data_IF_339256686116
#
_entry.id   IF_339256686116
#
_cell.length_a   1.000
_cell.length_b   1.000
_cell.length_c   1.000
_cell.angle_alpha   90.00
_cell.angle_beta   90.00
_cell.angle_gamma   90.00
#
_symmetry.space_group_name_H-M   'P 1'
#
loop_
_entity.id
_entity.type
_entity.pdbx_description
1 polymer ?
#
# COMPACT_ATOMS: atom_id res chain seq x y z
N UNK A 1 5.02 -40.65 -45.27
CA UNK A 1 5.95 -40.10 -44.78
C UNK A 1 5.00 -39.43 -43.52
N UNK A 2 5.67 -39.69 -42.27
CA UNK A 2 4.79 -38.92 -40.81
C UNK A 2 5.86 -37.88 -40.37
N UNK A 3 4.20 -37.08 -40.31
CA UNK A 3 4.49 -36.02 -39.19
C UNK A 3 4.06 -36.60 -37.46
N UNK A 4 4.99 -36.37 -36.57
CA UNK A 4 4.43 -36.46 -35.30
C UNK A 4 3.71 -35.31 -34.96
N UNK A 5 2.91 -35.01 -34.36
CA UNK A 5 1.74 -34.50 -33.66
C UNK A 5 2.34 -34.39 -31.97
N UNK A 6 3.03 -33.31 -31.70
CA UNK A 6 3.43 -33.26 -29.84
C UNK A 6 2.25 -32.45 -29.60
N UNK A 7 1.69 -33.25 -28.73
CA UNK A 7 0.67 -32.62 -27.68
C UNK A 7 1.45 -32.61 -26.23
N UNK A 8 0.96 -30.87 -25.44
CA UNK A 8 1.68 -30.58 -25.12
C UNK A 8 1.14 -31.16 -23.33
N UNK A 9 1.58 -31.55 -22.22
CA UNK A 9 1.47 -31.77 -21.40
C UNK A 9 0.26 -31.29 -20.10
N UNK A 10 -0.80 -31.99 -19.65
CA UNK A 10 -1.79 -31.48 -19.41
C UNK A 10 -1.16 -31.19 -17.35
N UNK A 11 -1.46 -30.13 -17.01
CA UNK A 11 -1.68 -29.87 -15.59
C UNK A 11 -2.64 -30.12 -14.74
N UNK A 12 -2.72 -31.08 -13.86
CA UNK A 12 -4.02 -30.86 -13.11
C UNK A 12 -3.82 -30.25 -12.05
N UNK A 13 -4.86 -30.06 -10.96
CA UNK A 13 -4.84 -30.13 -9.62
C UNK A 13 -4.91 -28.57 -9.39
N UNK A 14 -5.90 -27.95 -9.36
CA UNK A 14 -6.17 -26.79 -8.08
C UNK A 14 -6.27 -27.45 -6.77
N UNK A 15 -5.68 -26.50 -6.10
CA UNK A 15 -5.40 -26.07 -4.27
C UNK A 15 -6.34 -25.12 -4.21
N UNK A 16 -7.69 -25.27 -3.56
CA UNK A 16 -8.37 -24.26 -2.86
C UNK A 16 -8.16 -24.37 -1.40
N UNK A 17 -7.23 -22.89 -1.30
CA UNK A 17 -6.51 -22.44 0.04
C UNK A 17 -8.50 -21.52 0.54
N UNK A 18 -9.16 -22.29 1.65
CA UNK A 18 -10.01 -21.39 1.86
C UNK A 18 -9.38 -20.76 3.24
N UNK A 19 -9.26 -19.30 3.15
CA UNK A 19 -8.87 -18.47 4.54
C UNK A 19 -10.41 -17.98 5.33
N UNK A 20 -10.37 -18.60 6.22
CA UNK A 20 -10.91 -18.07 7.25
C UNK A 20 -10.87 -18.60 8.24
N UNK A 21 -9.86 -17.57 9.48
CA UNK A 21 -9.36 -17.50 11.10
C UNK A 21 -9.30 -16.58 11.56
N UNK A 22 -10.05 -16.24 12.26
CA UNK A 22 -9.78 -14.93 13.34
C UNK A 22 -8.51 -14.98 13.99
N UNK A 23 -7.26 -13.84 13.58
CA UNK A 23 -5.91 -13.72 14.65
C UNK A 23 -6.41 -13.03 15.97
N UNK A 24 -6.32 -13.60 16.68
CA UNK A 24 -6.04 -12.58 18.30
C UNK A 24 -4.61 -12.60 19.00
N UNK A 25 -3.67 -11.82 18.61
CA UNK A 25 -2.20 -12.35 18.82
C UNK A 25 -1.84 -12.77 20.15
N UNK A 26 -0.98 -13.15 20.61
CA UNK A 26 -0.43 -13.85 21.63
C UNK A 26 0.81 -12.99 22.42
N UNK A 27 1.41 -12.57 23.29
CA UNK A 27 2.50 -11.81 23.41
C UNK A 27 3.62 -12.53 23.01
N UNK A 28 4.44 -11.75 22.43
CA UNK A 28 5.72 -11.80 22.15
C UNK A 28 7.09 -12.94 23.24
N UNK A 29 6.15 -13.38 24.03
CA UNK A 29 7.65 -14.05 24.66
C UNK A 29 8.17 -15.76 24.87
N UNK A 30 7.73 -16.16 23.57
CA UNK A 30 7.68 -17.32 23.43
C UNK A 30 7.92 -18.25 22.37
N UNK A 31 9.07 -18.01 21.72
CA UNK A 31 9.88 -18.80 20.66
C UNK A 31 10.74 -20.20 21.31
N UNK A 32 10.44 -21.04 20.57
CA UNK A 32 11.26 -22.29 20.73
C UNK A 32 12.94 -22.42 19.91
N UNK A 33 14.02 -22.18 20.39
CA UNK A 33 15.07 -22.36 20.06
C UNK A 33 15.80 -23.04 18.80
N UNK A 34 15.19 -24.58 19.32
CA UNK A 34 15.75 -25.50 19.33
C UNK A 34 15.62 -25.76 17.36
N UNK A 35 14.24 -25.68 17.21
CA UNK A 35 13.84 -26.06 15.23
C UNK A 35 14.69 -25.25 14.47
N UNK A 36 14.36 -24.24 14.98
CA UNK A 36 15.53 -23.03 13.90
C UNK A 36 16.60 -23.35 13.98
N UNK A 37 17.62 -23.35 15.38
CA UNK A 37 18.74 -23.83 15.55
C UNK A 37 19.00 -25.20 14.46
N UNK A 38 18.09 -26.48 14.02
CA UNK A 38 18.64 -27.37 13.80
C UNK A 38 18.29 -26.99 12.10
N UNK A 39 17.55 -26.57 11.63
CA UNK A 39 17.15 -26.28 10.31
C UNK A 39 18.56 -24.65 9.53
N UNK A 40 19.17 -24.26 10.43
CA UNK A 40 20.12 -23.20 10.26
C UNK A 40 21.38 -24.39 10.16
N UNK A 41 21.78 -24.97 11.61
CA UNK A 41 22.88 -25.90 11.35
C UNK A 41 23.02 -26.61 9.80
N UNK A 42 21.71 -27.45 10.02
CA UNK A 42 21.68 -28.06 8.43
C UNK A 42 22.08 -27.35 6.95
N UNK A 43 21.62 -25.81 7.15
CA UNK A 43 21.84 -25.06 6.20
C UNK A 43 23.39 -24.60 6.25
N UNK A 44 23.91 -24.55 7.23
CA UNK A 44 25.48 -23.80 7.52
C UNK A 44 26.38 -24.98 7.07
N UNK A 45 26.10 -26.24 7.47
CA UNK A 45 26.83 -27.22 6.95
C UNK A 45 26.76 -27.36 5.37
N UNK A 46 26.25 -27.05 4.89
CA UNK A 46 26.11 -26.89 2.93
C UNK A 46 26.82 -25.60 2.33
N UNK A 47 27.58 -24.78 3.38
CA UNK A 47 29.00 -23.93 2.87
C UNK A 47 28.65 -22.47 2.74
N UNK A 48 27.44 -21.87 2.77
CA UNK A 48 27.35 -20.49 2.10
C UNK A 48 26.59 -19.79 3.05
N UNK A 49 26.64 -19.04 3.77
CA UNK A 49 26.33 -17.78 4.16
C UNK A 49 26.45 -17.40 5.83
N UNK A 50 27.40 -16.07 5.81
CA UNK A 50 28.01 -15.65 6.97
C UNK A 50 26.62 -15.22 7.93
N UNK A 51 25.46 -14.57 6.92
CA UNK A 51 23.70 -13.96 7.23
C UNK A 51 23.09 -14.87 8.14
N UNK A 52 23.60 -16.80 7.74
CA UNK A 52 22.44 -17.39 8.66
C UNK A 52 22.94 -17.53 9.65
N UNK A 53 24.48 -17.93 10.07
CA UNK A 53 24.94 -17.74 11.05
C UNK A 53 25.00 -16.49 12.08
N UNK A 54 24.81 -16.04 12.10
CA UNK A 54 24.46 -14.34 12.37
C UNK A 54 22.99 -14.77 13.51
N UNK A 55 22.29 -15.46 12.88
CA UNK A 55 20.77 -15.33 12.78
C UNK A 55 20.96 -16.65 13.40
N UNK A 56 21.36 -17.33 13.72
CA UNK A 56 21.38 -18.49 15.06
C UNK A 56 21.69 -17.93 15.83
N UNK A 57 22.87 -16.97 16.08
CA UNK A 57 22.93 -16.93 18.19
C UNK A 57 22.03 -15.84 18.59
N UNK A 58 21.19 -14.72 17.22
CA UNK A 58 19.64 -14.13 17.96
C UNK A 58 18.92 -15.22 18.51
N UNK A 59 18.59 -15.84 18.05
CA UNK A 59 17.61 -16.78 18.61
C UNK A 59 17.82 -18.01 19.37
N UNK A 60 19.06 -18.33 19.58
CA UNK A 60 19.69 -18.91 20.84
C UNK A 60 19.28 -18.04 22.38
N UNK A 61 18.86 -16.38 22.33
CA UNK A 61 18.79 -15.45 23.78
C UNK A 61 17.05 -15.80 23.82
N UNK A 62 16.46 -16.30 22.95
CA UNK A 62 15.15 -16.04 23.57
C UNK A 62 14.80 -17.61 24.01
N UNK A 63 14.91 -18.30 25.34
CA UNK A 63 14.76 -19.41 26.18
C UNK A 63 13.47 -19.92 25.95
N UNK A 64 13.47 -21.48 26.58
CA UNK A 64 12.55 -22.35 26.53
C UNK A 64 10.86 -21.99 26.96
N UNK A 65 9.55 -22.04 26.23
CA UNK A 65 8.61 -21.93 27.19
C UNK A 65 7.53 -22.63 26.88
N UNK A 66 6.46 -23.33 26.92
CA UNK A 66 5.43 -24.45 27.17
C UNK A 66 4.90 -24.93 25.93
N UNK A 67 4.78 -26.07 25.76
CA UNK A 67 4.25 -27.22 24.86
C UNK A 67 2.66 -28.00 25.04
N UNK A 68 2.38 -25.70 24.01
CA UNK A 68 0.78 -26.34 23.74
C UNK A 68 0.97 -26.94 22.04
N UNK A 69 -0.15 -27.77 21.55
CA UNK A 69 0.54 -27.70 20.12
C UNK A 69 -0.33 -26.49 19.01
N UNK A 70 -0.64 -25.60 20.05
CA UNK A 70 -1.42 -24.40 18.89
C UNK A 70 -0.25 -23.13 18.78
N UNK A 71 0.79 -23.52 19.83
CA UNK A 71 1.76 -22.73 20.21
C UNK A 71 2.80 -23.14 19.06
N UNK A 72 3.20 -24.75 19.03
CA UNK A 72 3.76 -25.52 17.64
C UNK A 72 3.95 -25.02 16.49
N UNK A 73 1.93 -25.48 16.31
CA UNK A 73 1.99 -24.50 14.87
C UNK A 73 2.19 -23.39 14.74
N UNK A 74 1.71 -22.50 15.39
CA UNK A 74 2.15 -21.21 15.30
C UNK A 74 4.13 -20.48 15.31
N UNK A 75 4.72 -21.52 15.51
CA UNK A 75 6.24 -20.95 14.98
C UNK A 75 6.71 -22.00 14.03
N UNK A 76 5.95 -23.05 13.52
CA UNK A 76 6.19 -23.81 12.59
C UNK A 76 5.82 -22.75 11.15
N UNK A 77 4.57 -22.11 11.50
CA UNK A 77 4.00 -21.12 10.42
C UNK A 77 5.10 -20.04 10.27
N UNK A 78 5.35 -19.44 11.46
CA UNK A 78 6.38 -17.97 11.48
C UNK A 78 7.44 -18.68 11.24
N UNK A 79 8.51 -19.56 11.06
CA UNK A 79 9.44 -20.27 9.99
C UNK A 79 9.52 -20.31 9.06
N UNK A 80 8.43 -20.48 8.59
CA UNK A 80 8.08 -21.02 7.27
C UNK A 80 8.21 -19.47 6.35
N UNK A 81 7.46 -18.41 7.35
CA UNK A 81 7.24 -17.12 6.68
C UNK A 81 8.85 -16.19 6.79
N UNK A 82 9.17 -16.53 7.79
CA UNK A 82 11.35 -16.54 7.52
C UNK A 82 12.01 -16.79 6.63
N UNK A 83 11.87 -17.91 6.60
CA UNK A 83 12.16 -18.41 5.08
C UNK A 83 11.84 -18.12 3.84
N UNK A 84 10.52 -17.84 3.56
CA UNK A 84 10.19 -16.85 2.35
C UNK A 84 10.48 -16.11 2.38
N UNK A 85 10.72 -14.90 3.42
CA UNK A 85 11.36 -13.83 2.90
C UNK A 85 13.12 -13.72 3.16
N UNK A 86 13.56 -14.48 3.69
CA UNK A 86 15.32 -14.72 3.27
C UNK A 86 15.38 -14.85 1.69
N UNK A 87 14.67 -16.47 1.74
CA UNK A 87 14.91 -16.65 0.00
C UNK A 87 14.65 -15.38 -0.74
N UNK A 88 13.78 -14.90 -1.02
CA UNK A 88 13.17 -13.43 -1.64
C UNK A 88 14.07 -12.23 -1.42
N UNK A 89 15.55 -12.37 -0.60
CA UNK A 89 16.54 -11.38 -0.62
C UNK A 89 17.66 -12.36 -2.12
N UNK A 90 17.75 -13.71 -1.60
CA UNK A 90 18.25 -14.38 -2.76
C UNK A 90 17.98 -14.63 -4.14
N UNK A 91 16.40 -14.12 -4.27
CA UNK A 91 15.70 -13.97 -5.36
C UNK A 91 16.16 -12.68 -6.31
N UNK A 92 15.67 -12.01 -5.53
CA UNK A 92 16.30 -10.45 -5.65
C UNK A 92 17.75 -10.56 -6.72
N UNK A 93 18.78 -10.97 -5.57
CA UNK A 93 19.87 -11.36 -6.09
C UNK A 93 20.56 -11.78 -7.33
N UNK A 94 19.62 -12.66 -7.40
CA UNK A 94 19.58 -13.21 -8.96
C UNK A 94 19.06 -13.18 -9.81
N UNK A 95 17.72 -12.07 -9.90
CA UNK A 95 16.54 -11.63 -10.61
C UNK A 95 17.54 -10.25 -11.44
N UNK A 96 18.41 -9.54 -9.99
CA UNK A 96 19.03 -8.27 -10.61
C UNK A 96 19.94 -8.35 -12.22
N UNK A 97 20.37 -9.82 -12.97
CA UNK A 97 21.13 -9.27 -14.02
C UNK A 97 19.60 -8.93 -15.07
N UNK A 98 18.58 -8.99 -14.91
CA UNK A 98 17.50 -8.88 -15.71
C UNK A 98 17.07 -7.46 -15.55
N UNK A 99 17.19 -6.28 -14.24
CA UNK A 99 16.86 -5.39 -14.39
C UNK A 99 16.33 -4.26 -15.43
N UNK A 100 17.27 -4.14 -16.93
CA UNK A 100 16.77 -3.57 -18.04
C UNK A 100 15.35 -3.91 -18.65
N UNK A 101 15.30 -5.43 -18.53
CA UNK A 101 13.62 -5.92 -19.10
C UNK A 101 12.67 -5.75 -17.54
N UNK A 102 13.31 -5.90 -16.42
CA UNK A 102 12.02 -5.35 -15.65
C UNK A 102 11.85 -3.59 -15.52
N UNK A 103 12.95 -2.90 -15.76
CA UNK A 103 12.54 -1.40 -15.94
C UNK A 103 11.66 -0.96 -17.33
N UNK A 104 12.23 -1.61 -18.48
CA UNK A 104 11.00 -1.69 -19.53
C UNK A 104 9.71 -2.05 -19.57
N UNK A 105 9.40 -2.97 -18.77
CA UNK A 105 7.91 -3.65 -18.91
C UNK A 105 7.33 -2.55 -17.40
N UNK A 106 7.74 -1.37 -16.86
CA UNK A 106 7.01 -0.65 -15.76
C UNK A 106 7.03 0.59 -17.06
N UNK A 107 8.14 0.82 -17.88
CA UNK A 107 8.37 2.02 -18.50
C UNK A 107 7.26 2.38 -19.74
N UNK A 108 6.82 0.89 -20.12
CA UNK A 108 5.60 0.76 -20.99
C UNK A 108 4.52 0.53 -20.90
N UNK A 109 3.94 0.60 -19.61
CA UNK A 109 3.46 1.01 -18.92
C UNK A 109 2.36 1.79 -19.26
N UNK A 110 1.06 1.51 -19.71
CA UNK A 110 -0.56 2.62 -19.38
C UNK A 110 -0.86 2.53 -18.31
N UNK A 111 -2.45 2.82 -18.44
CA UNK A 111 -3.13 2.50 -17.40
C UNK A 111 -4.52 1.88 -18.04
N UNK A 112 -4.53 0.40 -17.10
CA UNK A 112 -5.39 -0.71 -17.99
C UNK A 112 -4.77 -1.93 -18.51
N UNK A 113 -3.02 -1.64 -18.97
CA UNK A 113 -2.84 -2.36 -20.00
C UNK A 113 -2.54 -4.13 -19.50
N UNK A 114 -2.54 -4.15 -17.56
CA UNK A 114 -2.50 -5.07 -17.24
C UNK A 114 -3.87 -5.86 -16.84
N UNK A 115 -5.35 -5.09 -16.99
CA UNK A 115 -6.44 -5.41 -16.35
C UNK A 115 -6.43 -6.96 -16.82
N UNK A 116 -6.19 -7.54 -18.09
CA UNK A 116 -6.54 -9.45 -18.40
C UNK A 116 -5.40 -10.28 -17.95
N UNK A 117 -4.00 -9.64 -17.54
CA UNK A 117 -2.84 -10.31 -16.40
C UNK A 117 -3.36 -10.84 -15.47
N UNK A 118 -4.41 -9.52 -14.69
CA UNK A 118 -4.57 -9.74 -13.31
C UNK A 118 -5.60 -10.23 -12.83
N UNK A 119 -6.37 -11.41 -14.40
CA UNK A 119 -8.05 -11.57 -14.02
C UNK A 119 -9.06 -11.15 -13.75
N UNK A 120 -8.20 -9.45 -14.77
CA UNK A 120 -9.55 -8.88 -15.40
C UNK A 120 -10.47 -9.40 -16.55
N UNK A 121 -11.47 -8.64 -16.53
CA UNK A 121 -12.15 -8.42 -18.40
C UNK A 121 -11.61 -7.96 -19.07
N UNK A 122 -12.38 -7.94 -20.37
CA UNK A 122 -11.69 -7.11 -21.46
C UNK A 122 -11.63 -5.43 -20.78
N UNK A 123 -10.67 -5.39 -21.17
CA UNK A 123 -10.01 -3.25 -21.44
C UNK A 123 -10.98 -2.52 -21.69
N UNK A 124 -12.19 -2.52 -22.47
CA UNK A 124 -12.80 -2.02 -23.05
C UNK A 124 -14.30 -1.94 -21.69
N UNK A 125 -14.75 -2.47 -21.02
CA UNK A 125 -15.63 -2.64 -19.94
C UNK A 125 -14.90 -1.95 -18.69
N UNK A 126 -14.08 -1.21 -18.75
CA UNK A 126 -13.61 -0.57 -17.33
C UNK A 126 -13.39 0.68 -18.07
N UNK A 127 -13.72 1.93 -16.58
CA UNK A 127 -13.26 3.08 -16.90
C UNK A 127 -11.71 3.52 -16.20
N UNK A 128 -11.39 3.79 -17.39
CA UNK A 128 -9.69 3.71 -16.92
C UNK A 128 -9.11 5.08 -16.93
N UNK A 129 -8.59 5.32 -16.36
CA UNK A 129 -7.89 6.63 -16.41
C UNK A 129 -7.14 7.45 -17.22
N UNK A 130 -6.89 8.31 -16.95
CA UNK A 130 -5.53 9.00 -18.29
C UNK A 130 -4.20 8.44 -17.55
N UNK A 131 -4.03 8.89 -16.18
CA UNK A 131 -2.89 8.51 -15.78
C UNK A 131 -3.67 7.61 -14.25
N UNK A 132 -2.23 6.79 -14.02
CA UNK A 132 -2.63 5.78 -12.39
C UNK A 132 -2.25 6.88 -11.48
N UNK A 133 -2.80 6.85 -10.43
CA UNK A 133 -2.34 7.30 -9.06
C UNK A 133 -2.06 6.81 -7.71
N UNK A 134 -0.72 6.89 -7.79
CA UNK A 134 0.14 6.42 -6.37
C UNK A 134 -0.16 6.75 -5.66
N UNK A 135 -0.31 6.87 -3.96
CA UNK A 135 -0.91 7.73 -2.98
C UNK A 135 0.59 7.06 -2.25
N UNK A 136 1.13 7.84 -1.79
CA UNK A 136 2.38 7.75 -0.48
C UNK A 136 1.72 8.16 0.90
N UNK A 137 1.96 6.56 1.78
CA UNK A 137 1.26 7.55 2.54
C UNK A 137 1.93 7.06 4.06
N UNK A 138 1.87 7.47 5.23
CA UNK A 138 3.19 7.10 6.06
C UNK A 138 3.11 7.72 6.56
N UNK A 139 4.39 7.71 8.39
CA UNK A 139 4.62 8.54 9.16
C UNK A 139 5.05 9.73 9.21
N UNK A 140 5.53 10.76 9.87
CA UNK A 140 6.12 11.72 9.54
C UNK A 140 8.04 10.74 9.40
N UNK A 141 9.07 11.46 8.77
CA UNK A 141 10.00 10.85 8.54
C UNK A 141 10.36 9.19 8.08
N UNK A 142 9.51 8.63 7.52
CA UNK A 142 9.21 7.13 7.35
C UNK A 142 9.93 7.03 5.94
N UNK A 143 10.42 8.41 5.22
CA UNK A 143 11.55 8.28 3.95
C UNK A 143 10.07 8.42 2.46
N UNK A 144 9.24 9.18 2.38
CA UNK A 144 8.28 9.43 1.25
C UNK A 144 8.89 9.85 0.31
N UNK A 145 9.40 10.58 0.72
CA UNK A 145 9.99 12.18 -0.25
C UNK A 145 11.39 11.71 -0.89
N UNK A 146 12.25 10.79 -0.13
CA UNK A 146 13.00 10.12 -0.36
C UNK A 146 13.18 9.08 -1.24
N UNK A 147 11.99 8.03 -0.63
CA UNK A 147 11.09 7.31 -2.17
C UNK A 147 10.99 7.89 -3.08
N UNK A 148 10.24 8.89 -3.31
CA UNK A 148 9.86 9.19 -4.60
C UNK A 148 11.47 9.42 -5.40
N UNK A 149 12.33 10.53 -4.84
CA UNK A 149 13.64 10.90 -5.38
C UNK A 149 14.37 9.48 -6.45
N UNK A 150 13.90 8.63 -5.06
CA UNK A 150 14.74 7.59 -5.68
C UNK A 150 14.05 6.35 -6.97
N UNK A 151 12.63 6.26 -6.65
CA UNK A 151 11.82 6.32 -7.99
C UNK A 151 12.35 6.78 -9.19
N UNK A 152 12.33 8.28 -8.95
CA UNK A 152 12.55 9.24 -10.22
C UNK A 152 13.54 8.78 -10.41
N UNK A 153 15.05 8.23 -9.42
CA UNK A 153 16.16 8.51 -9.92
C UNK A 153 16.41 6.85 -11.13
N UNK A 154 15.95 5.81 -10.68
CA UNK A 154 15.87 4.19 -11.10
C UNK A 154 15.00 4.39 -12.37
N UNK A 155 13.96 5.23 -13.01
CA UNK A 155 13.16 5.59 -14.39
C UNK A 155 13.92 6.99 -15.01
N UNK A 156 14.54 7.64 -14.66
CA UNK A 156 14.95 8.95 -15.83
C UNK A 156 16.81 8.71 -15.27
N UNK A 157 17.45 8.47 -16.76
CA UNK A 157 19.23 8.06 -17.13
C UNK A 157 19.41 9.56 -17.01
N UNK A 158 19.08 10.62 -16.11
CA UNK A 158 20.01 11.51 -15.82
C UNK A 158 20.41 11.50 -14.45
N UNK A 159 21.61 11.27 -14.41
CA UNK A 159 22.67 11.69 -12.87
C UNK A 159 22.91 13.05 -12.78
N UNK A 160 22.36 13.53 -13.42
CA UNK A 160 22.78 15.33 -13.44
C UNK A 160 21.00 15.70 -12.92
N UNK A 161 19.94 15.37 -12.83
CA UNK A 161 18.82 15.78 -12.85
C UNK A 161 18.62 15.87 -11.40
N UNK A 162 18.32 17.17 -10.94
CA UNK A 162 18.04 17.68 -9.66
C UNK A 162 16.72 16.77 -8.92
N UNK A 163 17.33 16.74 -7.56
CA UNK A 163 15.71 16.10 -6.83
C UNK A 163 14.51 16.60 -7.35
N UNK A 164 13.37 15.75 -7.09
CA UNK A 164 11.81 16.02 -7.33
C UNK A 164 11.70 16.07 -6.16
N UNK A 165 11.59 16.06 -5.27
CA UNK A 165 10.96 15.66 -3.80
C UNK A 165 11.85 16.69 -3.04
N UNK A 166 11.46 17.66 -2.29
CA UNK A 166 11.90 18.46 -1.05
C UNK A 166 12.01 17.42 0.26
N UNK A 167 13.36 16.75 0.58
CA UNK A 167 13.55 16.08 1.45
C UNK A 167 14.08 17.01 2.78
N UNK A 168 14.01 17.10 4.02
CA UNK A 168 13.65 17.58 4.98
C UNK A 168 14.66 16.37 5.82
N UNK A 169 15.48 17.08 6.08
CA UNK A 169 16.85 16.34 6.52
C UNK A 169 16.70 16.55 8.75
N UNK A 170 16.27 17.68 8.91
CA UNK A 170 15.67 18.24 10.01
C UNK A 170 14.66 17.44 10.87
N UNK A 171 13.77 17.05 11.46
CA UNK A 171 12.61 16.62 12.13
C UNK A 171 12.23 17.66 13.26
N UNK A 172 13.43 18.34 13.60
CA UNK A 172 12.99 19.25 14.42
C UNK A 172 12.24 20.88 13.90
N UNK A 173 12.48 21.17 12.79
CA UNK A 173 12.11 22.58 11.45
C UNK A 173 11.03 22.37 11.16
N UNK A 174 9.91 20.99 11.59
CA UNK A 174 8.35 21.08 11.05
C UNK A 174 8.81 19.86 10.43
N UNK A 175 7.15 19.72 9.74
CA UNK A 175 6.61 18.51 8.64
C UNK A 175 7.48 18.69 7.51
N UNK A 176 8.56 18.06 6.84
CA UNK A 176 9.26 17.91 5.61
C UNK A 176 8.00 18.68 4.88
N UNK A 177 7.08 17.74 4.31
CA UNK A 177 5.69 18.14 3.06
C UNK A 177 4.59 18.93 3.73
N UNK A 178 4.30 19.81 3.02
CA UNK A 178 2.82 20.59 4.01
C UNK A 178 1.62 19.96 3.05
N UNK A 179 2.31 20.17 1.77
CA UNK A 179 1.25 20.01 0.25
C UNK A 179 1.51 18.75 -0.02
N UNK A 180 0.34 18.40 -0.86
CA UNK A 180 -0.05 16.81 -1.76
C UNK A 180 1.02 17.29 -3.35
N UNK A 181 1.90 16.54 -3.26
CA UNK A 181 2.87 16.82 -4.39
C UNK A 181 2.68 15.47 -5.13
N UNK A 182 2.20 15.90 -6.21
CA UNK A 182 2.28 14.57 -7.53
C UNK A 182 3.60 14.96 -8.47
N UNK A 183 4.12 13.58 -8.75
CA UNK A 183 5.10 13.32 -9.26
C UNK A 183 4.92 12.67 -10.87
N UNK A 184 4.72 12.79 -12.15
CA UNK A 184 4.81 12.04 -13.03
C UNK A 184 6.66 11.21 -13.33
N UNK A 185 6.39 9.82 -13.60
CA UNK A 185 7.93 9.23 -13.76
C UNK A 185 7.49 8.41 -14.80
N UNK A 186 8.38 8.39 -15.49
CA UNK A 186 9.25 9.46 -15.72
C UNK A 186 9.11 10.93 -16.18
N UNK A 187 9.68 12.21 -16.15
CA UNK A 187 9.17 13.27 -16.07
C UNK A 187 8.45 13.00 -17.63
N UNK A 188 7.46 14.02 -18.25
CA UNK A 188 6.68 13.93 -19.64
C UNK A 188 6.10 13.21 -19.64
N UNK A 189 6.32 11.89 -18.80
CA UNK A 189 5.01 10.69 -19.13
C UNK A 189 3.50 10.66 -18.42
N UNK A 190 2.59 10.35 -18.79
CA UNK A 190 1.65 10.80 -18.61
C UNK A 190 1.19 9.32 -18.24
N UNK A 191 1.61 8.28 -18.13
CA UNK A 191 0.87 6.76 -17.56
C UNK A 191 1.20 6.61 -15.94
N UNK A 192 1.54 7.02 -14.90
CA UNK A 192 1.57 6.97 -13.66
C UNK A 192 2.03 8.52 -13.34
N UNK A 193 1.48 8.24 -11.58
CA UNK A 193 1.86 10.16 -10.85
C UNK A 193 2.11 9.31 -9.48
N UNK A 194 2.93 9.42 -9.15
CA UNK A 194 3.43 9.36 -7.53
C UNK A 194 2.89 10.78 -6.88
N UNK A 195 1.82 10.87 -6.02
CA UNK A 195 1.44 11.60 -4.90
C UNK A 195 2.15 11.36 -3.36
N UNK A 196 3.02 12.31 -3.16
CA UNK A 196 3.86 12.26 -1.85
C UNK A 196 2.77 13.19 -0.67
N UNK A 197 3.03 12.95 0.25
CA UNK A 197 1.76 13.16 1.45
C UNK A 197 1.88 13.69 1.94
N UNK A 198 1.92 14.49 3.23
CA UNK A 198 2.40 14.97 4.87
C UNK A 198 2.18 13.71 5.47
N UNK A 199 3.10 13.74 6.51
CA UNK A 199 3.30 12.24 7.27
C UNK A 199 2.57 12.30 8.19
N UNK A 200 2.01 11.35 8.19
CA UNK A 200 0.68 11.13 9.40
C UNK A 200 1.24 11.58 10.35
N UNK A 201 0.25 12.05 11.51
CA UNK A 201 0.40 12.63 12.86
C UNK A 201 0.13 12.01 14.16
N UNK A 202 0.35 11.97 15.27
CA UNK A 202 0.28 10.76 16.34
C UNK A 202 -1.02 10.80 16.78
N UNK A 203 -2.06 11.62 16.14
CA UNK A 203 -3.63 11.39 16.02
C UNK A 203 -4.33 10.33 14.96
N UNK A 204 -4.54 9.39 15.30
CA UNK A 204 -5.03 8.41 14.47
C UNK A 204 -6.66 8.92 14.28
N UNK A 205 -7.43 9.42 14.78
CA UNK A 205 -9.07 10.07 14.30
C UNK A 205 -8.51 10.95 13.08
N UNK A 206 -7.92 11.88 13.11
CA UNK A 206 -7.20 13.03 11.95
C UNK A 206 -6.70 12.23 11.11
N UNK A 207 -5.92 11.29 11.34
CA UNK A 207 -4.92 10.55 10.20
C UNK A 207 -6.20 9.98 8.86
N UNK A 208 -7.35 8.61 10.00
CA UNK A 208 -8.27 8.26 9.31
C UNK A 208 -8.83 9.15 8.26
N UNK A 209 -9.37 10.32 8.96
CA UNK A 209 -10.35 12.04 8.74
C UNK A 209 -9.26 12.02 6.98
N UNK A 210 -8.31 12.36 7.15
CA UNK A 210 -7.32 12.40 6.09
C UNK A 210 -7.19 11.92 4.81
N UNK A 211 -6.61 10.45 4.97
CA UNK A 211 -6.57 9.60 4.35
C UNK A 211 -8.38 8.74 3.48
N UNK A 212 -9.39 8.97 4.26
CA UNK A 212 -10.42 8.98 3.73
C UNK A 212 -10.78 9.97 2.89
N UNK A 213 -10.84 11.06 2.90
CA UNK A 213 -11.04 12.27 2.32
C UNK A 213 -10.29 12.04 1.03
N UNK A 214 -9.01 11.78 0.94
CA UNK A 214 -8.12 11.66 -0.49
C UNK A 214 -8.87 10.06 -1.09
N UNK A 215 -8.93 8.80 -0.37
CA UNK A 215 -9.59 8.00 -0.86
C UNK A 215 -10.84 8.06 -1.24
N UNK A 216 -12.25 9.22 -1.05
CA UNK A 216 -13.19 9.29 -1.69
C UNK A 216 -13.49 10.72 -2.58
N UNK A 217 -12.84 11.27 -2.25
CA UNK A 217 -12.43 12.41 -3.08
C UNK A 217 -11.38 12.86 -4.25
N UNK A 218 -10.35 12.29 -4.11
CA UNK A 218 -9.27 12.00 -4.87
C UNK A 218 -8.17 13.05 -4.23
N UNK A 219 -7.11 13.39 -4.89
CA UNK A 219 -5.86 13.72 -4.94
C UNK A 219 -5.61 15.33 -5.60
N UNK A 220 -5.08 16.27 -4.97
CA UNK A 220 -4.57 17.28 -6.10
C UNK A 220 -3.28 18.10 -6.36
N UNK A 221 -2.28 17.96 -6.98
CA UNK A 221 -0.87 18.19 -7.00
C UNK A 221 -1.21 19.66 -6.15
N UNK A 222 -0.41 20.11 -5.04
CA UNK A 222 -0.45 21.18 -4.25
C UNK A 222 -1.53 21.73 -3.19
N UNK A 223 -1.92 20.73 -3.35
CA UNK A 223 -3.12 20.91 -1.98
C UNK A 223 -2.90 21.00 -1.05
N UNK A 224 -3.22 22.11 0.15
CA UNK A 224 -2.73 21.54 1.31
C UNK A 224 -3.26 20.77 2.20
N UNK A 225 -2.60 20.32 2.88
CA UNK A 225 -3.31 19.22 4.16
C UNK A 225 -3.04 19.79 5.52
N UNK A 226 -3.96 20.50 6.11
CA UNK A 226 -4.35 20.86 7.06
C UNK A 226 -4.71 20.54 8.00
N UNK A 227 -3.89 19.91 9.67
CA UNK A 227 -4.32 20.06 10.33
C UNK A 227 -5.42 20.76 11.73
N UNK A 228 -5.91 20.07 12.44
CA UNK A 228 -6.01 20.82 13.25
C UNK A 228 -5.47 21.58 14.92
N UNK A 229 -4.04 20.08 14.70
CA UNK A 229 -3.25 20.42 15.38
C UNK A 229 -1.52 22.25 14.62
N UNK A 230 -2.26 22.27 13.83
CA UNK A 230 -1.42 22.99 12.87
C UNK A 230 -1.73 24.55 13.90
N UNK A 231 -0.68 25.26 14.10
CA UNK A 231 -0.71 26.91 14.41
C UNK A 231 -1.32 27.70 13.58
N UNK A 232 -1.73 28.71 13.81
CA UNK A 232 -2.36 30.10 13.43
C UNK A 232 -1.71 30.13 11.85
N UNK A 233 -0.53 30.43 12.33
CA UNK A 233 0.74 31.22 11.60
C UNK A 233 1.08 30.49 10.27
N UNK A 234 0.97 28.98 10.78
CA UNK A 234 1.44 28.07 9.66
C UNK A 234 -0.06 27.20 8.70
N UNK A 235 -0.90 27.82 9.65
CA UNK A 235 -2.51 27.31 8.75
C UNK A 235 -2.62 28.77 7.58
N UNK A 236 -2.34 29.64 8.21
CA UNK A 236 -2.64 31.64 7.29
C UNK A 236 -1.22 30.65 6.06
N UNK A 237 0.15 30.54 6.08
CA UNK A 237 1.07 30.16 5.41
C UNK A 237 0.16 29.20 4.30
N UNK A 238 0.05 27.95 4.73
CA UNK A 238 -0.47 27.12 3.82
C UNK A 238 -1.84 27.18 3.09
N UNK A 239 -2.64 28.46 3.50
CA UNK A 239 -3.68 28.78 2.61
C UNK A 239 -3.62 29.97 1.63
N UNK A 240 -2.16 30.47 1.85
CA UNK A 240 -1.87 31.46 0.97
C UNK A 240 -0.91 30.94 -0.18
N UNK A 241 -0.35 30.05 0.36
CA UNK A 241 1.52 29.90 -0.70
C UNK A 241 0.51 29.39 -2.11
N UNK A 242 -0.64 28.12 -2.11
CA UNK A 242 -1.26 27.61 -3.20
C UNK A 242 -2.00 28.30 -4.07
N UNK A 243 -2.33 29.34 -3.15
CA UNK A 243 -3.18 29.91 -4.41
C UNK A 243 -2.03 30.58 -5.55
N UNK A 244 -0.82 30.94 -5.35
CA UNK A 244 0.23 31.16 -6.83
C UNK A 244 0.59 29.93 -7.34
N UNK A 245 0.13 28.52 -6.62
CA UNK A 245 0.44 27.38 -7.55
C UNK A 245 -0.68 27.12 -8.17
N UNK A 246 -1.85 27.72 -7.94
CA UNK A 246 -3.36 27.16 -9.04
C UNK A 246 -3.94 26.12 -8.68
N UNK A 247 -3.35 25.61 -7.49
CA UNK A 247 -3.82 24.12 -7.25
C UNK A 247 -5.36 23.57 -7.48
N UNK A 248 -6.45 24.84 -7.24
CA UNK A 248 -8.04 24.88 -6.81
C UNK A 248 -8.19 24.44 -8.83
N UNK A 249 -7.40 24.77 -9.99
CA UNK A 249 -7.54 24.62 -11.30
C UNK A 249 -7.27 23.18 -11.40
N UNK A 250 -6.76 22.39 -10.31
CA UNK A 250 -6.17 21.54 -11.17
C UNK A 250 -7.18 20.31 -10.59
N UNK A 251 -7.72 19.51 -11.72
CA UNK A 251 -8.65 18.33 -11.45
C UNK A 251 -8.34 17.08 -10.05
N UNK A 252 -9.27 16.71 -9.29
CA UNK A 252 -9.25 15.88 -8.41
C UNK A 252 -8.47 14.78 -9.50
N UNK A 253 -7.44 13.35 -8.88
CA UNK A 253 -7.29 12.51 -9.23
C UNK A 253 -7.45 11.42 -8.26
N UNK A 254 -8.33 10.43 -9.03
CA UNK A 254 -8.64 9.80 -7.88
C UNK A 254 -7.61 8.63 -7.69
N UNK A 255 -7.16 8.16 -6.27
CA UNK A 255 -6.32 6.83 -6.07
C UNK A 255 -6.56 5.72 -6.27
N UNK A 256 -5.77 5.60 -7.44
CA UNK A 256 -5.86 4.08 -7.70
C UNK A 256 -5.42 2.58 -6.69
N UNK A 257 -4.21 3.02 -6.42
CA UNK A 257 -3.31 2.40 -5.27
C UNK A 257 -2.68 3.17 -4.49
N UNK A 258 -2.55 2.47 -3.32
CA UNK A 258 -1.64 3.70 -2.15
C UNK A 258 -0.26 2.29 -1.97
N UNK A 259 0.78 3.23 -1.83
CA UNK A 259 2.43 2.81 -0.75
C UNK A 259 2.26 2.94 0.41
N UNK A 260 1.96 2.21 1.11
CA UNK A 260 2.40 2.76 2.95
C UNK A 260 3.70 2.59 3.28
N UNK A 261 4.45 3.61 3.34
CA UNK A 261 5.98 3.94 3.88
C UNK A 261 6.09 3.50 5.33
N UNK A 262 6.70 2.79 5.83
CA UNK A 262 7.40 2.37 7.17
C UNK A 262 8.91 2.22 7.57
N UNK A 263 9.48 3.19 8.69
CA UNK A 263 10.95 3.12 8.83
C UNK A 263 11.20 1.59 9.45
N UNK A 264 12.20 0.82 8.79
CA UNK A 264 12.33 -0.28 9.54
C UNK A 264 13.35 -0.14 10.87
N UNK A 265 13.69 0.94 10.94
CA UNK A 265 14.31 1.28 12.60
C UNK A 265 13.30 1.10 13.36
N UNK A 266 12.40 2.51 13.38
CA UNK A 266 11.46 2.46 13.84
C UNK A 266 10.43 1.48 14.61
N UNK A 267 10.28 0.30 13.37
CA UNK A 267 9.22 -1.32 13.50
C UNK A 267 10.92 -1.82 14.69
N UNK A 268 11.85 -1.65 14.61
CA UNK A 268 13.18 -2.70 15.42
C UNK A 268 12.63 -2.28 16.76
N UNK A 269 12.76 -0.65 16.77
CA UNK A 269 12.66 -0.20 18.11
C UNK A 269 11.36 -0.37 19.16
N UNK A 270 10.37 -0.48 19.06
CA UNK A 270 9.13 -1.20 19.01
C UNK A 270 9.22 -2.28 19.59
N UNK A 271 9.38 -3.22 18.64
CA UNK A 271 9.34 -5.16 18.56
C UNK A 271 10.57 -4.74 20.20
N UNK A 272 11.40 -4.01 20.26
CA UNK A 272 13.03 -4.40 21.57
C UNK A 272 12.23 -3.78 22.59
N UNK A 273 10.86 -3.28 22.22
CA UNK A 273 10.46 -2.19 24.09
C UNK A 273 10.86 -1.09 24.46
N UNK A 274 11.65 -0.23 23.42
CA UNK A 274 12.69 0.53 23.98
C UNK A 274 12.15 2.03 23.67
N UNK A 275 10.82 2.31 23.57
CA UNK A 275 10.09 3.78 23.29
C UNK A 275 8.42 3.45 23.12
N UNK A 276 7.95 4.22 24.29
CA UNK A 276 6.12 4.02 24.32
C UNK A 276 5.56 4.88 22.68
N UNK A 277 6.83 5.79 22.45
CA UNK A 277 6.61 6.29 21.15
C UNK A 277 6.17 5.33 20.13
N UNK A 278 7.61 4.98 19.95
CA UNK A 278 7.18 4.07 18.69
C UNK A 278 6.39 2.45 18.74
N UNK A 279 5.76 2.59 19.74
CA UNK A 279 5.07 1.36 20.07
C UNK A 279 3.50 2.41 19.68
N UNK A 280 3.44 3.36 20.13
CA UNK A 280 1.99 4.21 19.37
C UNK A 280 2.01 4.20 18.07
N UNK A 281 3.42 4.60 17.64
CA UNK A 281 3.45 5.31 15.80
C UNK A 281 2.71 3.60 15.40
N UNK A 282 3.43 2.54 15.72
CA UNK A 282 3.02 1.05 15.18
C UNK A 282 1.97 0.99 15.54
N UNK A 283 1.06 1.31 16.58
CA UNK A 283 -0.74 1.24 16.76
C UNK A 283 -1.15 2.21 15.86
N UNK A 284 -0.81 3.53 15.44
CA UNK A 284 -1.41 4.22 14.68
C UNK A 284 -1.20 3.63 13.06
N UNK A 285 -0.56 3.08 12.76
CA UNK A 285 0.21 2.59 11.55
C UNK A 285 -0.89 1.27 11.24
N UNK A 286 -1.15 0.66 11.95
CA UNK A 286 -1.99 -0.58 12.26
C UNK A 286 -3.56 -0.41 11.62
N UNK A 287 -3.96 0.82 12.56
CA UNK A 287 -5.19 1.30 12.69
C UNK A 287 -5.52 1.96 11.60
N UNK A 288 -4.60 3.14 10.73
CA UNK A 288 -5.26 3.22 9.59
C UNK A 288 -4.77 2.26 8.41
N UNK A 289 -3.51 1.57 8.64
CA UNK A 289 -3.30 0.40 7.60
C UNK A 289 -4.57 -0.73 7.30
N UNK A 290 -5.42 -0.80 8.34
CA UNK A 290 -6.69 -1.44 8.53
C UNK A 290 -7.81 -1.20 8.19
N UNK A 291 -7.83 0.16 8.21
CA UNK A 291 -9.27 1.03 8.19
C UNK A 291 -9.84 0.67 6.10
N UNK A 292 -10.91 0.30 6.44
CA UNK A 292 -11.73 0.36 5.81
C UNK A 292 -11.63 0.93 3.94
N UNK A 293 -11.12 1.93 4.49
CA UNK A 293 -10.76 3.09 3.33
C UNK A 293 -9.82 2.84 2.38
N UNK A 294 -8.80 1.99 2.90
CA UNK A 294 -7.51 1.75 2.29
C UNK A 294 -7.97 0.17 1.75
N UNK A 295 -8.73 -0.62 1.98
CA UNK A 295 -9.33 -1.60 0.89
C UNK A 295 -9.63 -1.62 -0.32
N UNK A 296 -9.32 -2.07 -1.37
CA UNK A 296 -9.23 -1.80 -2.70
C UNK A 296 -9.91 -3.20 -2.98
N UNK A 297 -10.93 -3.31 -3.35
CA UNK A 297 -12.25 -4.43 -3.43
C UNK A 297 -11.63 -5.75 -1.96
N UNK A 298 -10.63 -6.71 -2.16
CA UNK A 298 -10.03 -7.35 -1.03
C UNK A 298 -8.40 -7.64 -1.48
N UNK A 299 -7.87 -6.36 -1.70
CA UNK A 299 -6.38 -5.66 -1.74
C UNK A 299 -5.97 -4.85 -0.99
N UNK A 300 -5.24 -5.00 0.00
CA UNK A 300 -4.49 -4.28 1.17
C UNK A 300 -3.42 -3.60 -0.14
N UNK A 301 -3.10 -2.23 0.50
CA UNK A 301 -1.83 -1.66 0.43
C UNK A 301 -0.29 -1.96 0.39
N UNK A 302 0.28 -1.77 -0.63
CA UNK A 302 1.65 -2.19 -1.10
C UNK A 302 2.59 -1.72 0.30
N UNK A 303 3.62 -2.36 1.26
CA UNK A 303 4.61 -2.33 2.36
C UNK A 303 5.74 -1.69 1.47
N UNK A 304 6.20 -0.36 2.05
CA UNK A 304 7.61 -0.15 1.73
C UNK A 304 7.79 -0.03 3.63
N UNK A 305 9.20 -0.83 3.39
CA UNK A 305 10.34 -0.69 4.39
C UNK A 305 11.69 0.26 4.18
N UNK A 306 11.73 1.44 5.12
CA UNK A 306 12.42 2.21 4.69
C UNK A 306 14.25 1.94 5.86
N UNK A 307 14.53 2.85 5.50
CA UNK A 307 16.27 2.39 6.48
C UNK A 307 16.83 1.13 7.06
N UNK A 308 16.71 0.58 6.41
CA UNK A 308 16.92 -0.93 6.04
C UNK A 308 18.26 -1.27 5.83
N UNK A 309 19.49 -0.32 5.30
CA UNK A 309 20.49 -0.13 5.17
C UNK A 309 21.45 0.44 6.60
N UNK A 310 20.48 0.94 7.69
CA UNK A 310 21.07 0.79 9.19
C UNK A 310 20.74 -0.60 10.14
N UNK A 311 20.29 -1.26 9.27
CA UNK A 311 20.03 -2.69 9.92
C UNK A 311 20.85 -3.60 9.37
N UNK A 312 21.05 -4.85 10.38
CA UNK A 312 21.39 -6.33 9.78
C UNK A 312 19.82 -6.99 9.00
N UNK A 313 20.71 -7.66 8.18
CA UNK A 313 20.31 -8.38 7.25
C UNK A 313 18.47 -9.30 8.25
N UNK A 314 19.31 -10.06 9.24
CA UNK A 314 18.06 -10.32 10.55
C UNK A 314 17.23 -9.72 10.98
N UNK A 315 17.74 -8.20 10.89
CA UNK A 315 16.87 -7.33 11.63
C UNK A 315 15.80 -7.09 10.53
N UNK A 316 16.33 -6.83 9.31
CA UNK A 316 14.91 -6.49 7.98
C UNK A 316 14.51 -7.24 7.90
N UNK A 317 14.78 -8.96 8.16
CA UNK A 317 13.98 -10.06 7.93
C UNK A 317 12.47 -10.22 9.10
N UNK A 318 13.37 -9.70 10.19
CA UNK A 318 12.64 -9.68 11.36
C UNK A 318 11.14 -8.14 11.69
N UNK A 319 12.11 -7.55 11.12
CA UNK A 319 10.95 -6.03 10.96
C UNK A 319 9.59 -6.45 9.88
N UNK A 320 10.28 -7.21 8.30
CA UNK A 320 9.32 -7.17 7.30
C UNK A 320 7.77 -8.55 8.46
N UNK A 321 8.70 -9.70 8.75
CA UNK A 321 7.78 -10.72 9.37
C UNK A 321 6.76 -9.95 10.35
N UNK A 322 7.30 -9.24 11.02
CA UNK A 322 6.59 -8.35 12.02
C UNK A 322 5.43 -8.04 11.64
N UNK A 323 5.99 -7.12 11.04
CA UNK A 323 4.74 -6.11 9.72
C UNK A 323 4.01 -6.84 9.41
N UNK A 324 4.14 -7.76 8.55
CA UNK A 324 3.09 -9.00 7.77
C UNK A 324 2.04 -9.20 8.82
N UNK A 325 2.87 -10.07 10.09
CA UNK A 325 1.62 -10.45 11.19
C UNK A 325 1.02 -8.95 11.59
N UNK A 326 1.79 -8.52 11.84
CA UNK A 326 0.45 -6.75 12.71
C UNK A 326 -0.56 -6.46 11.79
N UNK A 327 0.05 -6.33 10.22
CA UNK A 327 -1.40 -5.61 9.49
C UNK A 327 -1.77 -6.47 8.35
N UNK A 328 -1.19 -8.01 8.62
CA UNK A 328 -1.77 -9.03 7.73
C UNK A 328 -2.03 -9.53 6.35
N UNK A 329 -0.77 -9.55 6.03
CA UNK A 329 -0.28 -9.17 4.64
C UNK A 329 0.84 -10.10 4.75
N UNK A 330 1.29 -11.04 3.23
CA UNK A 330 2.25 -11.86 3.48
C UNK A 330 3.52 -11.15 3.02
N UNK A 331 4.71 -11.20 3.97
CA UNK A 331 5.78 -10.51 3.69
C UNK A 331 6.66 -10.31 3.01
N UNK A 332 6.61 -11.55 2.37
CA UNK A 332 7.92 -11.95 0.88
C UNK A 332 6.95 -11.11 -0.80
N UNK A 333 5.80 -11.07 -0.22
CA UNK A 333 4.82 -10.55 -1.47
C UNK A 333 4.90 -9.27 -1.62
N UNK A 334 4.56 -8.73 -0.43
CA UNK A 334 3.32 -7.37 -0.42
C UNK A 334 3.94 -6.45 0.07
N UNK A 335 5.54 -6.60 0.99
CA UNK A 335 6.10 -6.12 2.18
C UNK A 335 7.96 -5.83 1.46
N UNK A 336 8.24 -4.46 0.71
CA UNK A 336 9.33 -4.11 -0.23
C UNK A 336 10.07 -3.53 0.76
N UNK A 337 11.68 -3.94 1.01
CA UNK A 337 12.64 -3.46 1.67
C UNK A 337 13.54 -2.83 0.71
N UNK A 338 13.42 -1.27 0.64
CA UNK A 338 13.79 -0.17 -0.10
C UNK A 338 14.79 0.53 0.85
N UNK A 339 16.44 -0.04 0.83
CA UNK A 339 17.64 0.66 1.83
C UNK A 339 18.17 1.92 0.58
N UNK A 340 18.67 2.73 1.74
CA UNK A 340 19.36 4.06 1.19
C UNK A 340 20.63 3.39 -0.06
N UNK A 341 20.31 2.71 -0.31
CA UNK A 341 21.59 1.88 -1.01
C UNK A 341 21.29 2.19 -2.61
N UNK A 342 22.28 2.03 -3.21
CA UNK A 342 22.03 2.49 -5.12
C UNK A 342 22.34 1.21 -5.46
N UNK A 343 22.29 0.11 -5.44
CA UNK A 343 22.67 -1.42 -5.84
C UNK A 343 21.39 -1.88 -7.36
N UNK A 344 22.00 -2.74 -7.87
CA UNK A 344 20.82 -3.64 -9.01
C UNK A 344 19.62 -4.35 -8.18
N UNK A 345 19.82 -4.42 -7.28
CA UNK A 345 19.04 -5.60 -6.00
C UNK A 345 17.94 -4.39 -5.38
N UNK A 346 18.10 -2.98 -4.79
CA UNK A 346 17.62 -2.19 -4.61
C UNK A 346 16.67 -1.65 -5.65
N UNK A 347 17.32 -1.57 -6.97
CA UNK A 347 16.77 -0.52 -8.14
C UNK A 347 15.39 -1.81 -8.68
N UNK A 348 15.98 -3.04 -8.74
CA UNK A 348 14.92 -4.03 -8.97
C UNK A 348 13.51 -4.06 -7.84
N UNK A 349 14.27 -3.92 -6.65
CA UNK A 349 13.11 -3.76 -5.70
C UNK A 349 12.41 -2.78 -5.85
N UNK A 350 12.35 -1.93 -6.03
CA UNK A 350 11.80 -0.50 -6.47
C UNK A 350 11.14 -0.89 -7.90
N UNK A 351 11.41 -1.20 -8.90
CA UNK A 351 11.07 -1.48 -10.03
C UNK A 351 9.42 -2.76 -9.71
N UNK A 352 9.91 -3.89 -8.62
CA UNK A 352 8.82 -5.16 -8.56
C UNK A 352 7.95 -4.51 -7.70
N UNK A 353 8.25 -3.36 -6.77
CA UNK A 353 7.27 -2.61 -5.98
C UNK A 353 6.52 -2.00 -6.99
N UNK A 354 6.85 -1.34 -7.77
CA UNK A 354 6.45 -0.42 -8.95
C UNK A 354 5.42 -1.13 -9.34
N UNK A 355 5.33 -2.18 -10.18
CA UNK A 355 4.62 -3.27 -10.93
C UNK A 355 3.79 -3.89 -10.29
N UNK A 356 3.91 -4.37 -8.77
CA UNK A 356 3.49 -4.62 -8.09
C UNK A 356 1.65 -3.64 -7.91
N UNK A 357 1.97 -2.29 -7.35
CA UNK A 357 1.57 -1.41 -7.64
C UNK A 357 0.21 -0.71 -8.69
N UNK A 358 0.80 -1.11 -10.08
CA UNK A 358 0.34 -0.59 -11.17
C UNK A 358 -0.62 -2.03 -11.44
N UNK A 359 -0.19 -3.36 -10.60
CA UNK A 359 -0.59 -4.44 -11.44
C UNK A 359 -1.97 -4.28 -10.48
N UNK A 360 -2.44 -3.97 -9.22
CA UNK A 360 -3.47 -3.81 -8.49
C UNK A 360 -3.96 -2.79 -8.78
N UNK A 361 -3.45 -1.54 -8.81
CA UNK A 361 -4.01 -0.07 -9.56
C UNK A 361 -5.02 -0.83 -10.76
N UNK A 362 -4.33 -1.01 -11.51
CA UNK A 362 -5.25 -2.19 -12.82
C UNK A 362 -6.60 -2.88 -12.46
N UNK A 363 -6.34 -3.78 -11.72
CA UNK A 363 -7.42 -5.00 -10.81
C UNK A 363 -8.50 -4.47 -10.23
N UNK A 364 -8.22 -3.18 -9.52
CA UNK A 364 -9.09 -2.11 -9.01
C UNK A 364 -9.58 -1.48 -9.31
N UNK A 365 -9.63 -0.79 -10.84
CA UNK A 365 -10.03 -0.18 -12.04
C UNK A 365 -11.82 -0.27 -11.63
N UNK A 366 -12.53 0.86 -11.57
CA UNK A 366 -14.39 0.71 -11.70
C UNK A 366 -14.36 -0.08 -13.30
N UNK A 367 -15.29 -0.80 -13.20
CA UNK A 367 -16.23 -0.99 -14.54
C UNK A 367 -17.28 0.53 -15.10
N UNK A 368 -17.27 0.56 -16.35
CA UNK A 368 -18.05 1.27 -17.03
C UNK A 368 -19.54 1.82 -16.86
N UNK A 369 -20.07 0.52 -16.13
CA UNK A 369 -21.73 0.09 -15.83
C UNK A 369 -21.29 0.31 -14.45
N UNK A 370 -21.78 1.50 -14.09
CA UNK A 370 -21.59 1.92 -12.65
C UNK A 370 -23.10 1.32 -12.33
N UNK A 371 -23.81 0.63 -12.87
CA UNK A 371 -25.43 0.06 -12.34
C UNK A 371 -25.23 -1.10 -12.31
N UNK A 372 -24.05 -2.08 -12.46
CA UNK A 372 -23.88 -3.24 -11.48
C UNK A 372 -23.08 -3.34 -10.30
N UNK A 373 -22.92 -2.05 -9.54
CA UNK A 373 -22.15 -2.33 -8.47
C UNK A 373 -23.26 -0.59 -7.40
N UNK A 374 -24.66 -1.24 -7.20
CA UNK A 374 -25.23 -0.97 -6.06
C UNK A 374 -24.48 0.05 -4.79
N UNK A 375 -23.48 -0.83 -4.25
CA UNK A 375 -22.37 -0.08 -2.95
C UNK A 375 -21.97 1.11 -3.28
N UNK A 376 -21.22 1.61 -4.89
CA UNK A 376 -21.01 3.13 -4.89
C UNK A 376 -22.34 3.90 -4.88
N UNK A 377 -24.18 3.69 -5.18
CA UNK A 377 -24.67 4.41 -5.50
C UNK A 377 -25.14 4.32 -4.07
N UNK A 378 -25.69 3.14 -3.18
CA UNK A 378 -25.82 2.89 -1.60
C UNK A 378 -25.11 4.36 -0.89
N UNK A 379 -23.99 4.58 -0.69
CA UNK A 379 -22.72 5.16 -0.65
C UNK A 379 -23.15 6.72 -1.11
N UNK A 380 -23.36 6.86 -2.17
CA UNK A 380 -23.46 8.64 -2.51
C UNK A 380 -25.36 8.83 -2.10
N UNK A 381 -26.06 7.70 -2.11
CA UNK A 381 -27.62 8.37 -1.92
C UNK A 381 -27.66 8.59 -0.04
N UNK A 382 -26.82 7.10 0.73
CA UNK A 382 -26.72 7.88 2.12
C UNK A 382 -26.11 9.31 2.62
N UNK A 383 -25.36 9.55 1.89
CA UNK A 383 -24.58 11.06 1.84
C UNK A 383 -25.90 12.18 1.41
N UNK A 384 -26.25 12.05 0.67
CA UNK A 384 -27.94 12.52 -0.05
C UNK A 384 -29.10 12.82 0.94
N UNK A 385 -29.09 11.03 1.46
CA UNK A 385 -30.65 11.16 2.46
C UNK A 385 -29.57 11.90 3.28
N UNK A 386 -28.86 12.05 4.29
CA UNK A 386 -28.28 12.78 5.01
C UNK A 386 -28.19 14.10 5.49
N UNK A 387 -27.87 14.91 4.08
CA UNK A 387 -27.87 16.30 3.71
C UNK A 387 -29.26 16.32 3.42
N UNK A 388 -30.09 15.85 2.87
CA UNK A 388 -31.51 16.37 2.87
C UNK A 388 -32.88 16.04 4.05
N UNK A 389 -32.03 15.28 4.66
CA UNK A 389 -32.57 15.10 6.35
C UNK A 389 -32.45 16.18 7.01
N UNK A 390 -31.11 16.83 7.10
CA UNK A 390 -30.93 18.11 7.60
C UNK A 390 -31.30 19.48 7.17
N UNK A 391 -32.02 19.58 5.47
CA UNK A 391 -31.85 20.75 5.37
C UNK A 391 -33.21 20.55 4.39
N UNK A 392 -34.26 20.36 4.47
CA UNK A 392 -35.47 20.03 3.24
C UNK A 392 -35.89 21.58 2.40
N UNK A 393 -34.92 22.29 2.07
CA UNK A 393 -34.62 23.54 1.48
C UNK A 393 -33.68 23.04 0.38
N UNK A 394 -32.71 22.63 1.17
CA UNK A 394 -31.55 21.61 -0.09
C UNK A 394 -32.58 21.08 -1.29
N UNK A 395 -33.11 20.48 -0.93
CA UNK A 395 -34.08 19.47 -1.65
C UNK A 395 -34.42 19.92 -2.62
N UNK A 396 -35.40 20.88 -2.21
CA UNK A 396 -36.05 21.83 -3.47
C UNK A 396 -35.09 22.58 -4.48
N UNK A 397 -34.09 22.83 -4.07
CA UNK A 397 -33.15 23.25 -5.08
C UNK A 397 -32.40 22.87 -5.96
N UNK A 398 -32.12 21.28 -5.05
CA UNK A 398 -31.26 20.17 -6.15
C UNK A 398 -32.24 19.60 -6.97
N UNK A 399 -34.18 19.39 -6.78
CA UNK A 399 -34.62 19.11 -7.62
C UNK A 399 -35.06 20.00 -8.81
N UNK A 400 -34.97 21.19 -8.21
CA UNK A 400 -35.09 22.54 -9.45
C UNK A 400 -34.01 22.39 -10.95
N UNK A 401 -32.85 21.55 -10.46
CA UNK A 401 -31.31 21.99 -11.25
C UNK A 401 -31.55 20.53 -12.14
N UNK A 402 -31.39 20.90 -13.25
CA UNK A 402 -31.41 19.88 -14.14
C UNK A 402 -29.96 18.99 -14.58
N UNK A 403 -29.24 18.91 -13.56
CA UNK A 403 -27.88 18.51 -13.41
C UNK A 403 -28.13 17.35 -12.25
N UNK A 404 -28.93 17.53 -11.52
CA UNK A 404 -29.53 16.47 -9.96
C UNK A 404 -30.73 15.48 -11.01
N UNK A 405 -31.13 16.08 -12.34
CA UNK A 405 -32.40 15.01 -12.39
C UNK A 405 -32.34 13.56 -12.95
N UNK A 406 -30.36 13.69 -13.26
CA UNK A 406 -29.95 12.29 -13.66
C UNK A 406 -29.53 11.04 -12.54
N UNK A 407 -29.16 11.79 -11.46
CA UNK A 407 -29.10 11.14 -10.26
C UNK A 407 -30.88 9.91 -9.67
N UNK A 408 -31.46 11.64 -9.79
CA UNK A 408 -32.75 11.22 -8.92
C UNK A 408 -33.69 10.32 -9.78
N UNK A 409 -33.39 10.28 -11.09
CA UNK A 409 -34.32 9.03 -11.40
C UNK A 409 -34.17 8.04 -11.16
N UNK A 410 -32.58 7.78 -11.56
CA UNK A 410 -32.19 6.22 -11.16
C UNK A 410 -32.36 5.93 -9.92
N UNK A 411 -31.78 6.38 -8.92
CA UNK A 411 -32.03 6.22 -7.25
C UNK A 411 -33.50 6.49 -7.12
N UNK A 412 -34.46 6.98 -7.42
CA UNK A 412 -36.50 6.72 -7.20
C UNK A 412 -36.68 5.23 -7.67
N UNK A 413 -36.23 5.19 -8.96
CA UNK A 413 -36.61 3.83 -9.79
C UNK A 413 -35.92 3.03 -8.74
N UNK A 414 -34.83 2.64 -7.63
CA UNK A 414 -34.54 1.80 -7.13
C UNK A 414 -35.54 1.71 -6.14
N UNK A 415 -35.78 2.42 -5.08
CA UNK A 415 -36.79 2.66 -4.09
C UNK A 415 -38.02 2.06 -4.68
N UNK A 416 -38.76 2.56 -5.59
CA UNK A 416 -39.96 2.17 -6.14
C UNK A 416 -39.84 0.43 -6.44
N UNK A 417 -38.76 -0.21 -6.99
CA UNK A 417 -38.70 -1.30 -7.12
C UNK A 417 -38.52 -2.19 -5.78
N UNK A 418 -37.79 -1.46 -5.04
CA UNK A 418 -37.63 -1.98 -3.65
C UNK A 418 -39.21 -2.20 -2.56
N UNK A 419 -39.72 -1.69 -2.32
CA UNK A 419 -40.73 -1.20 -2.29
C UNK A 419 -41.70 -2.30 -2.77
N UNK A 420 -41.85 -2.10 -4.13
CA UNK A 420 -42.94 -2.74 -4.82
C UNK A 420 -42.59 -4.59 -4.63
N UNK A 421 -41.30 -4.68 -4.46
CA UNK A 421 -41.09 -6.19 -3.82
C UNK A 421 -41.04 -6.17 -2.38
N UNK A 422 -41.59 -5.35 -1.45
CA UNK A 422 -41.50 -6.42 -0.50
C UNK A 422 -42.88 -5.87 0.22
N UNK A 423 -44.10 -5.59 -0.49
CA UNK A 423 -45.36 -5.50 -0.37
C UNK A 423 -45.93 -7.02 -0.95
N UNK A 424 -45.66 -7.83 -2.18
CA UNK A 424 -45.64 -9.05 -2.97
C UNK A 424 -45.36 -10.19 -1.31
N UNK A 425 -45.25 -10.02 -0.50
CA UNK A 425 -44.22 -10.88 0.79
C UNK A 425 -45.34 -11.27 1.65
N UNK A 426 -46.87 -10.60 1.45
CA UNK A 426 -47.89 -10.68 2.93
C UNK A 426 -48.83 -12.11 2.39
#
# INVERSE_FOLDING_TARGET
MGGETIIPPTFTSEEEYSVDQDFSLPSLSSLNPTLLRDYLRMKAEDGKNESDRLFLEEFDKMGPQSSSPDFEAYHKRRQKVYKEVLQSYDQLRVRSMSLNEAKYKVLSYFPGIWIENVGGKKFSDYDVPKTTSLLLIGPKGCGKSSLVNKISRVFEDDNFAPERAQISYNPSVGDGTYYLQGYMIPRGSASFCLYDSRGLADGTSENINVVQNWMNNGVRHGEPVIRKSDDSSLRRRMKFKPRELGWKFCRPQMVNFVIFVVDAVSVLKSIEGHGVEDLLCLQMINEVFKHPCLSFKDDKPVVVITHGDLLSIADRVRARVYLGELLGIPPAKQIFDIPENHDPVTELTIVDMLRYSLEHADRNLPYKNWLLYPYRTYKAFLVILDVCSQSPSIFMVMCASNAAGFCLRNGLHAIFAYEASSEIRI
#
